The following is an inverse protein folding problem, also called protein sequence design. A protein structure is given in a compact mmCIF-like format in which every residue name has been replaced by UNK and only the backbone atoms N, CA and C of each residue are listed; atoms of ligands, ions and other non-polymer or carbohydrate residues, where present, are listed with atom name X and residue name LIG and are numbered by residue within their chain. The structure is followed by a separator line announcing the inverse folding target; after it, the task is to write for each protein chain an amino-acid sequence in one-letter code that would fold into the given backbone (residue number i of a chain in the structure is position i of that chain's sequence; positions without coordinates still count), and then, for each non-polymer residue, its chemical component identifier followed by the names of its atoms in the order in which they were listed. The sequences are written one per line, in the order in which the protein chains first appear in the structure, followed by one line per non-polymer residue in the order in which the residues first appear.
data_IF_134694499811
#
_entry.id   IF_134694499811
#
_cell.length_a   1.000
_cell.length_b   1.000
_cell.length_c   1.000
_cell.angle_alpha   90.00
_cell.angle_beta   90.00
_cell.angle_gamma   90.00
#
_symmetry.space_group_name_H-M   'P 1'
#
loop_
_entity.id
_entity.type
_entity.pdbx_description
1 polymer ?
#
# COMPACT_ATOMS: atom_id res chain seq x y z
N UNK A 1 -20.21 -10.33 16.03
CA UNK A 1 -20.11 -9.13 14.74
C UNK A 1 -18.26 -8.86 14.53
N UNK A 2 -17.87 -9.99 14.63
CA UNK A 2 -16.17 -9.98 14.76
C UNK A 2 -15.71 -10.45 13.97
N UNK A 3 -16.10 -10.95 12.66
CA UNK A 3 -15.63 -11.20 11.01
C UNK A 3 -15.74 -10.01 10.14
N UNK A 4 -16.30 -8.53 10.19
CA UNK A 4 -16.47 -8.02 9.11
C UNK A 4 -15.18 -7.12 9.57
N UNK A 5 -14.52 -7.16 10.42
CA UNK A 5 -13.47 -5.86 10.61
C UNK A 5 -12.07 -6.41 10.21
N UNK A 6 -12.05 -7.86 10.08
CA UNK A 6 -11.28 -8.67 9.89
C UNK A 6 -11.18 -9.02 8.35
N UNK A 7 -11.76 -9.17 7.55
CA UNK A 7 -12.35 -9.25 6.50
C UNK A 7 -12.10 -8.23 5.51
N UNK A 8 -12.73 -6.79 5.97
CA UNK A 8 -12.21 -5.68 5.82
C UNK A 8 -10.82 -5.33 5.82
N UNK A 9 -10.08 -5.45 6.77
CA UNK A 9 -8.51 -5.15 7.01
C UNK A 9 -7.68 -6.43 5.71
N UNK A 10 -7.85 -7.33 5.59
CA UNK A 10 -7.62 -8.06 4.55
C UNK A 10 -8.06 -7.63 3.34
N UNK A 11 -8.92 -7.13 2.94
CA UNK A 11 -9.19 -6.89 1.27
C UNK A 11 -8.46 -5.31 1.27
N UNK A 12 -8.38 -4.63 2.23
CA UNK A 12 -7.39 -2.92 1.95
C UNK A 12 -5.87 -3.63 1.67
N UNK A 13 -5.84 -4.71 2.67
CA UNK A 13 -3.85 -4.83 2.70
C UNK A 13 -4.12 -5.73 1.07
N UNK A 14 -4.95 -6.55 0.75
CA UNK A 14 -4.50 -7.24 -0.87
C UNK A 14 -4.91 -6.15 -1.63
N UNK A 15 -5.43 -5.04 -1.42
CA UNK A 15 -5.50 -4.00 -2.58
C UNK A 15 -4.41 -3.03 -2.52
N UNK A 16 -3.42 -2.77 -1.09
CA UNK A 16 -2.38 -2.44 -0.84
C UNK A 16 -1.31 -2.78 -1.70
N UNK A 17 -1.24 -4.15 -1.39
CA UNK A 17 -0.32 -5.50 -2.22
C UNK A 17 -0.94 -5.23 -4.01
N UNK A 18 -1.77 -5.63 -4.17
CA UNK A 18 -1.62 -5.48 -5.48
C UNK A 18 -1.69 -4.01 -6.50
N UNK A 19 -1.72 -2.69 -5.61
CA UNK A 19 -1.15 -1.90 -6.18
C UNK A 19 0.29 -1.49 -5.97
N UNK A 20 0.98 -1.93 -5.06
CA UNK A 20 2.77 -2.41 -4.77
C UNK A 20 2.94 -3.28 -5.63
N UNK A 21 2.38 -4.18 -5.72
CA UNK A 21 3.02 -5.33 -7.19
C UNK A 21 2.75 -4.40 -8.63
N UNK A 22 1.83 -3.79 -9.02
CA UNK A 22 1.86 -3.10 -10.25
C UNK A 22 2.88 -2.10 -10.31
N UNK A 23 3.34 -1.50 -9.63
CA UNK A 23 4.80 -0.89 -9.45
C UNK A 23 5.83 -1.70 -9.14
N UNK A 24 6.80 -2.35 -10.14
CA UNK A 24 8.03 -3.05 -10.26
C UNK A 24 8.76 -2.61 -9.51
N UNK A 25 9.18 -0.97 -9.79
CA UNK A 25 9.61 -0.02 -8.80
C UNK A 25 10.06 -0.28 -7.51
N UNK A 26 9.22 -1.03 -6.61
CA UNK A 26 9.50 -1.43 -5.30
C UNK A 26 9.63 -2.74 -5.15
N UNK A 27 10.35 -3.64 -5.77
CA UNK A 27 10.19 -4.78 -5.85
C UNK A 27 11.55 -5.47 -6.40
N UNK A 28 12.72 -4.94 -5.79
CA UNK A 28 13.79 -5.09 -6.21
C UNK A 28 14.98 -4.92 -4.81
N UNK A 29 14.96 -6.52 -3.73
CA UNK A 29 16.16 -5.82 -3.19
C UNK A 29 17.30 -5.56 -3.69
N UNK A 30 17.55 -4.75 -4.51
CA UNK A 30 18.80 -4.34 -5.23
C UNK A 30 19.07 -2.36 -4.52
N UNK A 31 20.04 -2.81 -3.13
CA UNK A 31 20.49 -1.19 -2.58
C UNK A 31 21.31 -0.53 -3.27
N UNK A 32 21.17 -0.03 -4.32
CA UNK A 32 21.79 0.85 -5.82
C UNK A 32 20.97 2.02 -5.82
N UNK A 33 21.31 3.14 -5.00
CA UNK A 33 21.31 4.52 -5.10
C UNK A 33 20.77 4.91 -6.84
N UNK A 34 19.09 5.03 -6.60
CA UNK A 34 18.92 6.26 -7.54
C UNK A 34 17.90 7.42 -7.35
N UNK A 35 18.84 8.34 -7.27
CA UNK A 35 18.14 9.55 -7.14
C UNK A 35 17.38 9.94 -7.90
N UNK A 36 15.96 9.36 -7.93
CA UNK A 36 15.33 10.15 -8.91
C UNK A 36 13.36 9.68 -8.39
N UNK A 37 13.31 10.78 -7.78
CA UNK A 37 12.29 11.01 -7.21
C UNK A 37 11.30 11.03 -9.26
N UNK A 38 11.01 9.43 -9.52
CA UNK A 38 10.77 9.87 -11.03
C UNK A 38 9.94 8.28 -10.93
N UNK A 39 8.64 8.09 -10.95
CA UNK A 39 7.76 6.96 -11.82
C UNK A 39 6.55 6.76 -10.63
N UNK A 40 6.19 6.94 -9.90
CA UNK A 40 5.18 7.20 -9.02
C UNK A 40 3.84 7.67 -9.90
N UNK A 41 2.87 7.66 -10.01
CA UNK A 41 2.00 9.10 -10.35
C UNK A 41 1.79 9.19 -8.76
N UNK A 42 1.36 10.87 -9.06
CA UNK A 42 1.55 11.18 -7.87
C UNK A 42 -0.13 11.00 -7.02
N UNK A 43 -0.95 10.39 -8.19
CA UNK A 43 -2.41 9.61 -7.81
C UNK A 43 -2.58 8.21 -7.05
N UNK A 44 -1.32 7.52 -7.57
CA UNK A 44 -0.87 5.99 -6.91
C UNK A 44 -0.36 6.43 -5.44
N UNK A 45 0.49 7.04 -5.20
CA UNK A 45 1.36 6.94 -3.77
C UNK A 45 0.40 8.23 -2.97
N UNK A 46 -0.70 8.66 -3.39
CA UNK A 46 -1.81 9.10 -2.64
C UNK A 46 -3.17 7.73 -2.19
N UNK A 47 -3.38 7.06 -2.76
CA UNK A 47 -4.10 5.62 -2.76
C UNK A 47 -3.66 5.15 -2.04
N UNK A 48 -2.05 4.80 -2.60
CA UNK A 48 -1.29 3.97 -1.44
C UNK A 48 -1.32 4.69 0.34
N UNK A 49 -1.37 5.69 0.67
CA UNK A 49 -1.42 6.22 1.75
C UNK A 49 -2.17 6.36 2.05
N UNK A 50 -3.80 6.94 1.96
CA UNK A 50 -4.63 6.22 2.06
C UNK A 50 -5.50 4.91 2.65
N UNK A 51 -5.08 4.11 2.04
CA UNK A 51 -4.88 2.80 2.44
C UNK A 51 -4.27 2.05 3.29
N UNK A 52 -3.34 3.01 3.70
CA UNK A 52 -2.42 2.77 4.81
C UNK A 52 -2.51 3.75 5.70
N UNK A 53 -3.31 4.25 6.09
CA UNK A 53 -3.95 5.18 7.39
C UNK A 53 -5.66 4.13 7.07
N UNK A 54 -6.13 4.20 6.82
CA UNK A 54 -7.42 2.96 6.84
C UNK A 54 -6.79 1.79 7.36
N UNK A 55 -5.98 1.48 7.04
CA UNK A 55 -5.70 0.11 7.78
C UNK A 55 -5.57 0.39 9.42
N UNK A 56 -4.66 1.50 9.60
CA UNK A 56 -3.89 1.98 10.87
C UNK A 56 -5.06 2.20 11.85
N UNK A 57 -5.98 3.11 10.99
CA UNK A 57 -7.09 3.31 11.60
C UNK A 57 -7.88 1.91 12.21
N UNK A 58 -8.18 1.35 11.47
CA UNK A 58 -8.51 0.03 11.22
C UNK A 58 -7.69 -0.86 12.45
N UNK A 59 -6.43 -0.81 12.56
CA UNK A 59 -5.92 -1.95 13.81
C UNK A 59 -5.75 -1.39 15.03
N UNK A 60 -5.81 0.42 15.36
CA UNK A 60 -5.78 0.94 16.25
C UNK A 60 -6.82 0.56 17.17
N UNK A 61 -8.47 0.53 16.68
CA UNK A 61 -9.63 0.13 16.85
C UNK A 61 -9.94 -1.10 17.60
#
# INVERSE_FOLDING_TARGET
MGNDRATKLKELKDKLDDLKKRNPAHCSGTATFVSTAHSMPPTLYAQIEELEDQIKALEAK
#
